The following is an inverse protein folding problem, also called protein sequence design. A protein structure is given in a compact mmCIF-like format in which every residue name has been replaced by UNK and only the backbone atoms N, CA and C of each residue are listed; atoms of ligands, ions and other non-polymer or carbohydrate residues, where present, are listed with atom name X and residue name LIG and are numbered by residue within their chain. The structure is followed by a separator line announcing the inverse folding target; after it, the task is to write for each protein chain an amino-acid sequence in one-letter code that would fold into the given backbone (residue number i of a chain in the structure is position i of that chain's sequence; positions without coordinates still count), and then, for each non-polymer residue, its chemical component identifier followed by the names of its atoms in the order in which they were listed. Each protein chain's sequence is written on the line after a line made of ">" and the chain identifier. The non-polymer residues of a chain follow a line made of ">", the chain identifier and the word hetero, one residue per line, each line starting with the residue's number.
data_IF_859015046191
#
_entry.id   IF_859015046191
#
_cell.length_a   1.000
_cell.length_b   1.000
_cell.length_c   1.000
_cell.angle_alpha   90.00
_cell.angle_beta   90.00
_cell.angle_gamma   90.00
#
_symmetry.space_group_name_H-M   'P 1'
#
loop_
_entity.id
_entity.type
_entity.pdbx_description
1 polymer ?
#
# COMPACT_ATOMS: atom_id res chain seq x y z
N UNK A 1 -6.79 -14.59 40.91
CA UNK A 1 -5.96 -15.03 40.12
C UNK A 1 -6.46 -15.07 38.62
N UNK A 2 -7.21 -14.67 38.22
CA UNK A 2 -7.66 -14.76 36.74
C UNK A 2 -7.53 -13.15 36.23
N UNK A 3 -7.25 -12.41 36.88
CA UNK A 3 -7.08 -10.89 35.98
C UNK A 3 -5.20 -10.98 36.11
N UNK A 4 -4.69 -11.34 36.44
CA UNK A 4 -2.93 -11.84 36.84
C UNK A 4 -2.54 -12.41 35.48
N UNK A 5 -3.27 -13.37 35.24
CA UNK A 5 -3.12 -14.87 33.48
C UNK A 5 -3.40 -14.07 32.63
N UNK A 6 -4.21 -12.82 32.76
CA UNK A 6 -5.43 -12.10 31.43
C UNK A 6 -4.25 -11.05 31.00
N UNK A 7 -3.36 -10.73 32.04
CA UNK A 7 -2.61 -9.41 32.05
C UNK A 7 -1.34 -9.89 31.40
N UNK A 8 -0.65 -11.34 31.97
CA UNK A 8 0.12 -11.79 31.41
C UNK A 8 0.27 -12.71 29.92
N UNK A 9 -0.57 -12.63 29.54
CA UNK A 9 -1.32 -13.45 28.15
C UNK A 9 -1.04 -12.00 27.09
N UNK A 10 -1.77 -11.06 27.80
CA UNK A 10 -1.49 -9.30 27.41
C UNK A 10 -0.30 -9.10 26.59
N UNK A 11 0.52 -9.17 27.68
CA UNK A 11 2.29 -8.67 27.39
C UNK A 11 2.77 -9.49 26.63
N UNK A 12 2.71 -10.56 27.20
CA UNK A 12 3.82 -12.11 25.72
C UNK A 12 2.72 -11.70 24.68
N UNK A 13 1.62 -11.87 24.36
CA UNK A 13 1.37 -11.26 23.10
C UNK A 13 1.84 -10.02 22.24
N UNK A 14 1.79 -9.12 23.08
CA UNK A 14 2.36 -7.81 22.84
C UNK A 14 4.21 -7.73 22.26
N UNK A 15 4.70 -8.45 23.29
CA UNK A 15 6.27 -8.42 22.59
C UNK A 15 6.28 -9.66 22.12
N UNK A 16 5.60 -10.47 21.76
CA UNK A 16 5.85 -11.37 20.08
C UNK A 16 5.61 -10.59 19.02
N UNK A 17 4.49 -9.78 18.97
CA UNK A 17 4.31 -8.69 17.91
C UNK A 17 5.13 -8.08 17.59
N UNK A 18 5.47 -7.48 18.70
CA UNK A 18 6.83 -6.58 18.82
C UNK A 18 8.01 -7.35 18.20
N UNK A 19 8.88 -8.39 18.36
CA UNK A 19 9.90 -9.17 17.95
C UNK A 19 9.10 -9.62 16.39
N UNK A 20 8.43 -9.64 15.72
CA UNK A 20 7.49 -10.28 14.62
C UNK A 20 7.89 -8.29 13.62
N UNK A 21 7.69 -7.51 14.22
CA UNK A 21 7.53 -6.08 13.62
C UNK A 21 9.42 -5.66 13.47
N UNK A 22 10.06 -6.14 14.03
CA UNK A 22 11.59 -6.14 14.29
C UNK A 22 12.04 -6.65 13.06
N UNK A 23 11.83 -8.34 13.11
CA UNK A 23 12.36 -9.11 12.17
C UNK A 23 12.25 -8.87 10.77
N UNK A 24 10.35 -8.57 10.92
CA UNK A 24 10.09 -7.87 9.10
C UNK A 24 10.79 -6.83 8.90
N UNK A 25 11.00 -6.05 9.61
CA UNK A 25 11.91 -4.18 9.16
C UNK A 25 12.90 -4.90 8.77
N UNK A 26 13.98 -5.37 9.86
CA UNK A 26 15.05 -6.13 9.21
C UNK A 26 14.96 -6.62 7.97
N UNK A 27 14.38 -7.67 7.60
CA UNK A 27 14.32 -8.52 6.59
C UNK A 27 14.14 -7.77 5.27
N UNK A 28 12.96 -6.50 5.47
CA UNK A 28 12.44 -6.02 4.23
C UNK A 28 13.29 -4.72 3.94
N UNK A 29 14.59 -4.51 4.64
CA UNK A 29 15.63 -3.05 4.67
C UNK A 29 17.04 -4.00 4.17
N UNK A 30 17.19 -5.54 4.44
CA UNK A 30 18.34 -6.10 3.78
C UNK A 30 18.09 -6.48 2.60
N UNK A 31 17.14 -6.78 1.57
CA UNK A 31 17.32 -7.31 0.42
C UNK A 31 17.49 -5.72 -0.15
N UNK A 32 17.02 -4.74 -0.52
CA UNK A 32 17.56 -3.82 -1.15
C UNK A 32 18.59 -2.95 -0.59
N UNK A 33 18.85 -3.71 0.57
CA UNK A 33 20.38 -2.83 0.63
C UNK A 33 21.46 -4.19 0.06
N UNK A 34 21.08 -5.62 -0.32
CA UNK A 34 22.13 -6.67 -0.72
C UNK A 34 21.95 -5.78 -2.51
N UNK A 35 20.81 -5.56 -2.78
CA UNK A 35 21.14 -5.53 -4.17
C UNK A 35 21.73 -4.24 -4.11
N UNK A 36 21.35 -3.00 -4.05
CA UNK A 36 22.65 -1.93 -4.04
C UNK A 36 23.81 -2.25 -3.85
N UNK A 37 24.48 -3.10 -2.81
CA UNK A 37 25.66 -3.54 -2.75
C UNK A 37 26.80 -4.19 -3.24
N UNK A 38 25.18 -5.66 -4.04
CA UNK A 38 25.58 -6.03 -5.38
C UNK A 38 26.10 -5.46 -6.36
N UNK A 39 25.15 -4.80 -6.82
CA UNK A 39 25.17 -3.52 -7.86
C UNK A 39 26.61 -2.62 -8.02
N UNK A 40 26.94 -2.17 -6.57
CA UNK A 40 28.11 -1.60 -6.29
C UNK A 40 29.38 -2.30 -6.71
N UNK A 41 29.25 -3.28 -6.07
CA UNK A 41 30.70 -4.55 -6.46
C UNK A 41 30.19 -4.72 -7.84
N UNK A 42 29.18 -4.93 -8.26
CA UNK A 42 29.89 -5.30 -9.81
C UNK A 42 30.47 -4.09 -10.58
N UNK A 43 29.95 -2.94 -9.85
CA UNK A 43 30.34 -1.37 -11.10
C UNK A 43 31.85 -1.64 -10.82
N UNK A 44 32.54 -1.70 -9.47
CA UNK A 44 33.47 -1.84 -8.75
C UNK A 44 34.41 -3.34 -9.76
N UNK A 45 34.06 -4.14 -10.12
CA UNK A 45 34.86 -5.19 -10.57
C UNK A 45 34.86 -4.72 -12.02
N UNK A 46 33.73 -4.15 -13.17
CA UNK A 46 33.60 -4.31 -14.81
C UNK A 46 33.80 -2.41 -14.75
N UNK A 47 33.62 -1.56 -14.30
CA UNK A 47 33.92 -0.08 -14.80
C UNK A 47 32.96 0.18 -15.17
N UNK A 48 33.19 1.60 -15.61
CA UNK A 48 31.74 1.75 -16.39
C UNK A 48 32.28 1.29 -18.28
N UNK A 49 33.09 0.66 -18.57
CA UNK A 49 33.07 0.11 -19.88
C UNK A 49 32.24 -0.35 -20.30
N UNK A 50 30.84 -1.24 -19.54
CA UNK A 50 29.91 -1.58 -19.90
C UNK A 50 28.36 -0.19 -19.92
N UNK A 51 28.01 0.20 -20.74
CA UNK A 51 27.33 1.35 -20.89
C UNK A 51 25.83 1.04 -20.20
N UNK A 52 25.12 -0.57 -20.90
CA UNK A 52 23.90 -1.06 -20.55
C UNK A 52 24.08 -1.32 -19.06
N UNK A 53 24.88 -1.91 -18.90
CA UNK A 53 25.58 -2.76 -17.00
C UNK A 53 25.37 -1.32 -16.17
N UNK A 54 26.13 -0.59 -16.75
CA UNK A 54 25.72 0.80 -16.06
C UNK A 54 24.50 1.87 -15.95
N UNK A 55 23.61 1.59 -16.54
CA UNK A 55 22.55 2.27 -16.58
C UNK A 55 21.57 1.20 -15.99
N UNK A 56 21.79 0.07 -16.14
CA UNK A 56 21.00 -1.15 -15.28
C UNK A 56 21.23 -0.73 -13.77
N UNK A 57 22.63 -0.39 -13.35
CA UNK A 57 23.15 -0.90 -12.16
C UNK A 57 22.52 -0.03 -11.46
N UNK A 58 22.63 1.97 -12.18
CA UNK A 58 22.11 2.99 -11.35
C UNK A 58 20.15 3.20 -11.38
N UNK A 59 19.90 2.41 -12.25
CA UNK A 59 18.50 2.32 -12.02
C UNK A 59 18.12 1.24 -11.43
N UNK A 60 18.77 0.29 -10.77
CA UNK A 60 18.62 -0.71 -9.91
C UNK A 60 18.73 -0.19 -8.54
N UNK A 61 19.74 0.66 -8.30
CA UNK A 61 20.30 0.82 -7.05
C UNK A 61 19.34 2.27 -6.64
N UNK A 62 19.16 3.32 -7.62
CA UNK A 62 18.03 4.54 -7.42
C UNK A 62 16.80 3.85 -7.05
N UNK A 63 15.76 2.52 -7.89
CA UNK A 63 14.93 2.08 -7.44
C UNK A 63 14.99 1.22 -5.69
N UNK A 64 16.08 0.60 -5.38
CA UNK A 64 16.22 0.11 -4.33
C UNK A 64 16.35 1.46 -3.08
N UNK A 65 16.70 2.34 -3.15
CA UNK A 65 16.80 3.54 -2.21
C UNK A 65 15.86 4.15 -2.14
N UNK A 66 14.51 4.49 -3.51
CA UNK A 66 13.54 4.96 -3.04
C UNK A 66 12.26 3.87 -2.48
N UNK A 67 12.26 2.81 -2.65
CA UNK A 67 12.15 1.06 -2.18
C UNK A 67 11.92 1.44 -0.49
N UNK A 68 13.40 1.69 0.13
CA UNK A 68 14.13 1.75 0.89
C UNK A 68 13.58 3.39 1.85
N UNK A 69 13.21 4.22 1.06
CA UNK A 69 12.93 5.37 1.28
C UNK A 69 10.90 5.43 1.56
N UNK A 70 10.66 4.92 1.15
CA UNK A 70 9.19 4.08 1.20
C UNK A 70 8.47 3.53 2.39
N UNK A 71 9.47 2.48 2.56
CA UNK A 71 9.39 1.60 3.93
C UNK A 71 9.62 2.48 5.05
N UNK A 72 10.84 3.45 5.12
CA UNK A 72 10.59 4.26 6.37
C UNK A 72 9.74 5.31 6.57
N UNK A 73 9.45 5.65 5.74
CA UNK A 73 7.91 6.78 5.72
C UNK A 73 6.70 6.34 6.26
N UNK A 74 6.39 4.66 5.71
CA UNK A 74 5.65 4.12 6.29
C UNK A 74 5.79 3.79 8.00
N UNK A 75 6.83 3.20 7.62
CA UNK A 75 6.99 2.97 8.79
C UNK A 75 6.71 3.95 9.96
N UNK A 76 7.45 4.99 9.95
CA UNK A 76 7.47 6.34 10.68
C UNK A 76 5.69 6.62 10.56
N UNK A 77 5.09 6.91 9.69
CA UNK A 77 3.84 7.14 10.01
C UNK A 77 2.97 6.09 10.70
N UNK A 78 3.00 4.99 10.62
CA UNK A 78 2.67 4.01 11.38
C UNK A 78 2.98 4.00 12.99
N UNK A 79 3.95 3.87 13.12
CA UNK A 79 4.70 4.54 15.02
C UNK A 79 3.99 5.68 15.20
N UNK A 80 3.66 6.97 14.37
CA UNK A 80 3.16 8.79 14.79
C UNK A 80 1.63 7.74 15.16
N UNK A 81 1.05 6.82 14.04
CA UNK A 81 -0.50 6.56 14.25
C UNK A 81 -0.80 5.66 15.59
N UNK A 82 0.09 4.95 16.13
CA UNK A 82 -0.36 4.02 17.29
C UNK A 82 -0.21 5.23 18.53
N UNK A 83 1.10 5.90 17.86
CA UNK A 83 1.20 6.69 19.96
C UNK A 83 -0.18 7.61 19.56
N UNK A 84 -1.36 7.78 18.41
CA UNK A 84 -1.91 8.91 18.65
C UNK A 84 -1.61 10.34 17.80
N UNK A 85 -0.33 10.10 17.82
CA UNK A 85 0.17 11.45 17.48
C UNK A 85 0.12 11.87 15.91
N UNK A 86 -0.51 11.41 14.98
CA UNK A 86 -0.64 11.48 13.88
C UNK A 86 -1.96 12.79 13.49
N UNK A 87 -1.81 13.90 13.38
CA UNK A 87 -2.68 14.90 13.12
C UNK A 87 -3.47 14.77 11.67
N UNK A 88 -4.36 14.81 12.14
CA UNK A 88 -5.77 14.54 10.76
C UNK A 88 -6.42 15.74 10.93
N UNK A 89 -6.48 16.33 9.53
CA UNK A 89 -7.10 17.73 9.38
C UNK A 89 -8.47 17.71 8.60
N UNK A 90 -9.56 17.39 8.66
CA UNK A 90 -10.94 17.14 8.04
C UNK A 90 -11.30 18.56 7.71
N UNK A 91 -11.45 18.39 6.44
CA UNK A 91 -12.33 19.75 5.75
C UNK A 91 -12.90 19.37 4.74
N UNK A 92 -13.94 20.25 4.25
CA UNK A 92 -14.97 19.91 3.21
C UNK A 92 -14.33 19.82 1.93
N UNK A 93 -14.24 18.41 1.16
CA UNK A 93 -13.00 18.16 0.21
C UNK A 93 -14.37 17.86 -0.98
N UNK A 94 -13.92 18.52 -2.08
CA UNK A 94 -14.21 18.21 -3.49
C UNK A 94 -14.14 16.55 -3.81
N UNK A 95 -14.40 15.36 -3.46
CA UNK A 95 -13.98 13.73 -3.77
C UNK A 95 -13.47 13.82 -5.34
N UNK A 96 -14.51 13.88 -6.27
CA UNK A 96 -14.30 13.98 -7.47
C UNK A 96 -13.24 14.82 -8.30
N UNK A 97 -13.11 16.21 -8.06
CA UNK A 97 -11.95 16.91 -8.40
C UNK A 97 -10.27 16.63 -7.43
N UNK A 98 -10.51 15.70 -6.01
CA UNK A 98 -9.38 15.40 -5.88
C UNK A 98 -8.65 13.85 -6.43
N UNK A 99 -10.05 13.23 -6.92
CA UNK A 99 -9.49 11.64 -7.79
C UNK A 99 -9.27 12.12 -9.27
N UNK A 100 -9.87 13.50 -9.58
CA UNK A 100 -9.12 13.99 -11.31
C UNK A 100 -7.44 14.59 -11.30
N UNK A 101 -7.70 14.87 -10.05
CA UNK A 101 -6.25 15.59 -9.99
C UNK A 101 -5.10 14.63 -9.27
N UNK A 102 -5.40 13.36 -8.69
CA UNK A 102 -5.05 12.67 -7.81
C UNK A 102 -4.18 11.59 -9.40
N UNK A 103 -5.39 11.48 -10.33
CA UNK A 103 -4.76 10.24 -11.44
C UNK A 103 -3.83 11.34 -12.15
N UNK A 104 -4.03 12.70 -12.64
CA UNK A 104 -2.89 13.62 -13.22
C UNK A 104 -2.05 13.53 -12.83
N UNK A 105 -1.65 13.43 -11.57
CA UNK A 105 -0.26 13.31 -11.05
C UNK A 105 0.25 11.88 -11.20
N UNK A 106 -0.94 11.02 -10.25
CA UNK A 106 -0.32 9.58 -10.75
C UNK A 106 0.79 9.57 -12.29
N UNK A 107 0.27 10.23 -13.38
CA UNK A 107 0.79 10.06 -14.33
C UNK A 107 0.88 8.59 -15.28
N UNK A 108 0.52 7.42 -14.87
CA UNK A 108 0.39 6.40 -15.40
C UNK A 108 -0.98 5.93 -15.95
N UNK A 109 -0.88 5.69 -17.57
CA UNK A 109 -2.01 5.45 -18.47
C UNK A 109 -2.70 4.18 -18.10
N UNK A 110 -2.23 2.92 -17.39
CA UNK A 110 -3.00 2.19 -17.11
C UNK A 110 -4.22 2.36 -15.38
N UNK A 111 -4.27 3.62 -15.34
CA UNK A 111 -5.22 4.26 -14.31
C UNK A 111 -6.25 5.25 -14.99
N UNK A 112 -7.25 4.71 -14.96
CA UNK A 112 -8.48 5.07 -15.44
C UNK A 112 -9.55 5.11 -14.67
N UNK A 113 -10.28 6.82 -14.67
CA UNK A 113 -11.36 6.98 -14.12
C UNK A 113 -12.13 7.11 -15.16
N UNK A 114 -12.85 5.40 -14.83
CA UNK A 114 -14.75 5.20 -15.66
C UNK A 114 -15.73 6.07 -15.25
N UNK A 115 -16.24 5.96 -13.71
CA UNK A 115 -17.16 6.70 -13.66
C UNK A 115 -16.74 7.74 -12.39
N UNK A 116 -17.77 8.71 -12.69
CA UNK A 116 -17.04 9.89 -11.53
C UNK A 116 -18.45 11.02 -11.36
N UNK A 117 -18.87 10.54 -10.21
CA UNK A 117 -20.33 11.27 -9.35
C UNK A 117 -19.65 12.29 -8.70
N UNK A 118 -19.91 13.63 -8.61
CA UNK A 118 -19.62 14.77 -8.05
C UNK A 118 -20.24 14.38 -6.38
N UNK A 119 -18.96 14.46 -5.42
CA UNK A 119 -19.39 14.90 -4.18
C UNK A 119 -18.51 15.25 -3.08
N UNK A 120 -19.21 15.89 -1.99
CA UNK A 120 -18.34 16.62 -0.75
C UNK A 120 -18.32 15.59 -0.06
N UNK A 121 -17.10 15.45 0.98
CA UNK A 121 -16.72 14.73 2.19
C UNK A 121 -15.85 15.54 3.41
N UNK A 122 -16.44 15.07 4.30
CA UNK A 122 -15.39 16.15 5.04
C UNK A 122 -14.16 14.68 5.28
N UNK A 123 -12.99 15.20 4.71
CA UNK A 123 -12.09 14.82 4.86
C UNK A 123 -10.18 15.27 4.96
N UNK A 124 -9.46 14.41 5.65
CA UNK A 124 -8.26 14.86 5.05
C UNK A 124 -7.33 14.56 3.53
N UNK A 125 -7.22 15.62 2.74
CA UNK A 125 -7.15 15.62 1.13
C UNK A 125 -5.81 14.97 1.20
N UNK A 126 -4.66 14.93 1.30
CA UNK A 126 -3.13 14.13 1.44
C UNK A 126 -3.32 12.67 1.90
N UNK A 127 -4.21 12.60 3.63
CA UNK A 127 -3.99 11.50 3.78
C UNK A 127 -4.93 10.26 2.60
N UNK A 128 -6.10 10.83 1.84
CA UNK A 128 -7.42 10.34 0.73
C UNK A 128 -5.94 10.26 0.07
N UNK A 129 -5.41 10.79 -0.63
CA UNK A 129 -3.95 10.72 -2.08
C UNK A 129 -3.16 9.54 -1.31
N UNK A 130 -2.46 9.22 0.22
CA UNK A 130 -2.16 8.13 0.26
C UNK A 130 -2.92 6.78 0.43
N UNK A 131 -4.13 6.70 0.51
CA UNK A 131 -4.96 5.54 0.66
C UNK A 131 -5.17 5.47 -1.15
N UNK A 132 -5.44 6.24 -1.95
CA UNK A 132 -5.75 5.77 -3.40
C UNK A 132 -4.70 5.29 -3.70
N UNK A 133 -3.22 5.87 -3.24
CA UNK A 133 -1.93 5.28 -3.81
C UNK A 133 -1.77 3.86 -3.64
N UNK A 134 -1.58 3.54 -2.22
CA UNK A 134 -2.26 2.16 -1.51
C UNK A 134 -2.46 0.90 -2.04
N UNK A 135 -4.30 1.39 -2.65
CA UNK A 135 -4.85 0.90 -3.42
C UNK A 135 -4.07 0.57 -5.08
N UNK A 136 -4.47 2.13 -5.89
CA UNK A 136 -3.64 2.01 -7.14
C UNK A 136 -2.18 1.40 -7.36
N UNK A 137 -1.34 1.52 -6.29
CA UNK A 137 -0.08 0.52 -6.24
C UNK A 137 -0.41 -0.95 -6.24
N UNK A 138 -1.20 -1.36 -5.24
CA UNK A 138 -1.49 -3.16 -5.27
C UNK A 138 -1.86 -3.28 -6.57
N UNK A 139 -2.91 -2.51 -7.10
CA UNK A 139 -3.75 -3.04 -8.12
C UNK A 139 -2.71 -3.45 -9.68
N UNK A 140 -1.88 -2.27 -9.58
CA UNK A 140 -0.99 -1.91 -10.18
C UNK A 140 0.51 -3.64 -10.72
N UNK A 141 0.42 -3.73 -9.11
CA UNK A 141 1.48 -4.75 -8.72
C UNK A 141 0.64 -5.88 -9.17
N UNK A 142 -0.09 -6.37 -8.80
CA UNK A 142 -0.54 -7.83 -9.37
C UNK A 142 -1.24 -8.13 -10.38
N UNK A 143 -1.74 -6.86 -11.40
CA UNK A 143 -2.30 -7.19 -12.54
C UNK A 143 -1.07 -7.42 -13.57
N UNK A 144 -1.37 -7.84 -14.73
CA UNK A 144 -0.96 -7.81 -15.71
C UNK A 144 -0.26 -6.38 -16.13
N UNK A 145 1.01 -6.24 -17.08
CA UNK A 145 1.30 -5.25 -17.53
C UNK A 145 -0.12 -3.99 -18.18
N UNK A 146 -0.89 -5.57 -19.17
CA UNK A 146 -1.30 -4.54 -20.16
C UNK A 146 -2.79 -4.24 -19.19
N UNK A 147 -2.95 -4.29 -18.24
CA UNK A 147 -4.48 -4.45 -17.59
C UNK A 147 -4.85 -3.23 -17.03
N UNK A 148 -5.71 -2.24 -16.97
CA UNK A 148 -6.50 -1.34 -16.74
C UNK A 148 -6.73 -1.46 -15.41
N UNK A 149 -6.22 -0.35 -14.56
CA UNK A 149 -6.97 -0.28 -12.89
C UNK A 149 -8.13 1.11 -12.68
N UNK A 150 -9.57 0.52 -12.37
CA UNK A 150 -10.42 1.03 -13.22
C UNK A 150 -10.68 2.09 -11.48
N UNK A 151 -11.12 2.96 -11.75
CA UNK A 151 -11.55 4.17 -10.48
C UNK A 151 -12.98 4.03 -10.48
N UNK A 152 -14.09 3.88 -9.89
CA UNK A 152 -15.28 4.74 -9.81
C UNK A 152 -16.01 5.21 -9.14
N UNK A 153 -16.23 6.30 -9.22
CA UNK A 153 -16.87 7.09 -8.07
C UNK A 153 -18.53 7.12 -8.30
N UNK A 154 -19.65 6.92 -7.50
CA UNK A 154 -21.08 6.60 -7.42
C UNK A 154 -21.28 7.26 -6.33
N UNK A 155 -22.27 7.99 -6.02
CA UNK A 155 -23.27 8.42 -4.93
C UNK A 155 -24.64 8.28 -5.20
N UNK A 156 -24.66 7.58 -3.79
CA UNK A 156 -25.99 7.15 -3.86
C UNK A 156 -26.67 7.09 -1.90
N UNK A 157 -27.53 8.70 -2.19
CA UNK A 157 -28.13 8.82 -0.50
C UNK A 157 -27.15 9.97 -0.10
N UNK A 158 -26.70 9.14 1.50
CA UNK A 158 -25.67 9.94 1.66
C UNK A 158 -24.19 9.35 2.16
N UNK A 159 -23.80 8.66 1.25
CA UNK A 159 -22.95 7.68 1.48
C UNK A 159 -22.02 8.00 0.03
N UNK A 160 -20.73 8.07 -0.60
CA UNK A 160 -20.17 7.96 -1.81
C UNK A 160 -19.62 6.03 -1.97
N UNK A 161 -19.91 5.46 -3.01
CA UNK A 161 -18.98 4.31 -3.19
C UNK A 161 -17.76 4.55 -4.03
N UNK A 162 -16.30 4.71 -3.57
CA UNK A 162 -15.21 4.60 -4.40
C UNK A 162 -14.63 2.89 -4.77
N UNK A 163 -14.76 2.70 -5.91
CA UNK A 163 -13.92 1.47 -6.34
C UNK A 163 -12.68 1.44 -7.00
N UNK A 164 -12.16 0.46 -6.30
CA UNK A 164 -10.44 0.15 -7.26
C UNK A 164 -10.74 -0.64 -7.87
N UNK A 165 -10.66 -1.08 -9.33
CA UNK A 165 -11.10 -2.46 -9.95
C UNK A 165 -9.37 -2.84 -10.53
N UNK A 166 -9.00 -3.94 -10.00
CA UNK A 166 -8.49 -4.66 -10.86
C UNK A 166 -8.82 -5.94 -11.33
N UNK A 167 -7.65 -6.30 -12.39
CA UNK A 167 -7.98 -7.92 -13.31
C UNK A 167 -6.51 -8.73 -12.73
N UNK A 168 -6.01 -8.58 -11.68
CA UNK A 168 -4.97 -9.41 -10.88
C UNK A 168 -5.21 -10.55 -10.45
N UNK A 169 -4.64 -11.26 -9.89
CA UNK A 169 -4.29 -12.73 -9.12
C UNK A 169 -5.55 -13.13 -8.36
N UNK A 170 -5.72 -11.95 -7.99
CA UNK A 170 -7.06 -11.89 -6.53
C UNK A 170 -6.50 -12.47 -5.81
N UNK A 171 -7.39 -12.49 -4.12
CA UNK A 171 -7.11 -12.52 -3.21
C UNK A 171 -7.75 -14.08 -2.56
N UNK A 172 -7.29 -14.88 -1.96
CA UNK A 172 -7.77 -15.82 -1.07
C UNK A 172 -8.87 -15.28 -0.43
N UNK A 173 -10.04 -15.65 -0.06
CA UNK A 173 -11.10 -15.59 0.80
C UNK A 173 -10.57 -15.52 2.48
N UNK A 174 -9.52 -16.54 2.58
CA UNK A 174 -9.12 -16.26 3.95
C UNK A 174 -8.04 -15.15 4.10
N UNK A 175 -7.30 -14.54 3.18
CA UNK A 175 -6.70 -13.71 3.26
C UNK A 175 -6.96 -12.38 3.12
N UNK A 176 -8.18 -12.32 2.70
CA UNK A 176 -9.15 -10.81 2.53
C UNK A 176 -9.00 -10.09 3.78
N UNK A 177 -9.37 -10.72 5.07
CA UNK A 177 -9.11 -9.79 6.27
C UNK A 177 -7.13 -9.45 6.36
N UNK A 178 -6.38 -10.69 6.44
CA UNK A 178 -4.97 -10.23 6.77
C UNK A 178 -4.43 -9.30 6.00
N UNK A 179 -4.81 -9.02 4.74
CA UNK A 179 -4.22 -8.43 4.02
C UNK A 179 -4.25 -6.64 4.52
N UNK A 180 -4.71 -6.22 5.42
CA UNK A 180 -4.50 -5.17 6.22
C UNK A 180 -3.47 -4.97 7.05
N UNK A 181 -3.24 -6.33 7.51
CA UNK A 181 -2.04 -6.51 8.98
C UNK A 181 -0.70 -6.31 8.19
N UNK A 182 0.54 -5.50 9.10
CA UNK A 182 1.45 -4.95 8.62
C UNK A 182 2.60 -6.14 8.16
N UNK A 183 3.14 -5.88 7.50
CA UNK A 183 4.25 -6.96 6.56
C UNK A 183 3.53 -8.10 5.75
N UNK A 184 1.80 -8.60 5.85
CA UNK A 184 1.22 -9.32 5.47
C UNK A 184 1.41 -9.49 3.55
N UNK A 185 1.90 -10.71 3.55
CA UNK A 185 2.05 -11.22 2.02
C UNK A 185 1.39 -12.65 1.81
N UNK A 186 0.47 -12.83 0.65
CA UNK A 186 0.27 -13.98 0.68
C UNK A 186 1.21 -14.78 -0.43
N UNK A 187 0.98 -16.33 0.46
CA UNK A 187 2.26 -16.61 0.06
C UNK A 187 2.01 -17.04 -1.66
N UNK A 188 1.60 -17.28 -2.38
CA UNK A 188 1.77 -16.46 -4.17
C UNK A 188 2.67 -15.54 -4.43
N UNK A 189 2.31 -14.39 -3.79
CA UNK A 189 2.95 -13.46 -3.67
C UNK A 189 4.20 -13.06 -2.97
N UNK A 190 4.76 -14.05 -2.12
CA UNK A 190 6.16 -14.42 -1.79
C UNK A 190 7.08 -15.24 -2.79
N UNK A 191 6.79 -16.20 -3.86
CA UNK A 191 6.89 -16.79 -4.70
C UNK A 191 7.63 -16.00 -5.88
N UNK A 192 7.70 -14.49 -6.03
CA UNK A 192 8.30 -14.08 -7.52
C UNK A 192 9.56 -13.77 -6.64
N UNK A 193 10.02 -13.63 -8.43
CA UNK A 193 11.75 -13.01 -8.03
C UNK A 193 11.78 -12.30 -7.37
N UNK A 194 12.92 -12.13 -6.69
CA UNK A 194 13.57 -10.80 -5.58
C UNK A 194 13.43 -9.44 -6.06
N UNK A 195 13.75 -9.46 -7.48
CA UNK A 195 14.02 -8.26 -8.14
C UNK A 195 12.66 -7.63 -8.93
N UNK A 196 11.82 -8.47 -8.71
CA UNK A 196 10.23 -7.57 -8.71
C UNK A 196 9.44 -7.45 -7.55
N UNK A 197 10.29 -7.67 -6.00
CA UNK A 197 9.57 -7.55 -4.99
C UNK A 197 9.64 -6.25 -4.12
N UNK A 198 8.88 -5.14 -4.86
CA UNK A 198 9.08 -3.55 -4.67
C UNK A 198 7.48 -3.48 -3.34
N UNK A 199 7.50 -4.63 -2.55
CA UNK A 199 6.04 -4.30 -1.79
C UNK A 199 6.48 -5.07 -0.33
N UNK A 200 6.47 -4.27 0.21
CA UNK A 200 7.00 -4.27 1.83
C UNK A 200 5.93 -5.19 2.70
N UNK A 201 4.54 -4.74 2.03
CA UNK A 201 3.39 -4.99 3.11
C UNK A 201 2.97 -4.18 4.07
N UNK A 202 3.01 -2.77 3.61
CA UNK A 202 2.64 -1.70 4.97
C UNK A 202 1.51 -1.09 4.19
N UNK A 203 2.00 -0.56 2.80
CA UNK A 203 0.85 0.04 2.09
C UNK A 203 -0.78 -0.10 2.41
N UNK A 204 -1.21 -1.24 2.54
CA UNK A 204 -2.75 -1.57 2.73
C UNK A 204 -3.24 -1.32 4.04
N UNK A 205 -2.01 -1.62 5.25
CA UNK A 205 -2.59 -1.18 6.62
C UNK A 205 -2.40 0.43 6.80
N UNK A 206 -1.57 1.09 5.99
CA UNK A 206 -1.90 2.36 6.11
C UNK A 206 -2.61 2.89 5.44
N UNK A 207 -3.48 2.24 4.52
CA UNK A 207 -4.86 2.75 3.72
C UNK A 207 -5.70 2.42 4.81
N UNK A 208 -5.91 0.97 5.42
CA UNK A 208 -6.75 0.75 6.73
C UNK A 208 -6.60 2.25 7.62
N UNK A 209 -5.61 2.47 8.54
CA UNK A 209 -5.28 3.18 9.36
C UNK A 209 -6.42 4.57 8.99
N UNK A 210 -6.15 5.02 7.60
CA UNK A 210 -6.28 6.69 6.68
C UNK A 210 -7.87 6.15 6.93
N UNK A 211 -8.57 4.88 6.51
CA UNK A 211 -10.02 4.75 6.82
C UNK A 211 -10.60 4.98 7.38
N UNK A 212 -9.61 4.38 8.82
CA UNK A 212 -10.61 4.07 10.11
C UNK A 212 -10.65 5.43 10.54
N UNK A 213 -9.55 6.14 10.47
CA UNK A 213 -10.02 7.51 11.11
C UNK A 213 -10.81 8.67 10.34
N UNK A 214 -11.51 8.21 9.02
CA UNK A 214 -12.03 8.62 8.40
C UNK A 214 -13.63 7.98 8.27
N UNK A 215 -13.92 7.12 9.10
CA UNK A 215 -14.98 6.49 9.28
C UNK A 215 -15.59 5.68 7.74
N UNK A 216 -14.14 5.09 7.39
CA UNK A 216 -14.70 4.42 5.73
C UNK A 216 -14.57 2.99 5.95
N UNK A 217 -16.05 2.22 5.35
CA UNK A 217 -16.34 1.34 5.75
C UNK A 217 -15.13 0.63 4.25
N UNK A 218 -14.25 0.18 4.23
CA UNK A 218 -13.93 -1.02 2.98
C UNK A 218 -14.39 -2.22 2.89
N UNK A 219 -14.59 -2.63 1.65
CA UNK A 219 -15.20 -3.77 1.39
C UNK A 219 -14.01 -4.57 0.13
N UNK A 220 -13.90 -5.59 0.28
CA UNK A 220 -13.35 -6.94 -0.61
C UNK A 220 -14.19 -7.35 -1.26
N UNK A 221 -14.50 -7.65 -2.50
CA UNK A 221 -14.84 -9.02 -3.68
C UNK A 221 -13.31 -9.08 -4.73
N UNK A 222 -13.05 -10.26 -4.23
CA UNK A 222 -12.17 -10.90 -4.64
C UNK A 222 -12.49 -12.14 -5.25
N UNK A 223 -12.08 -12.75 -6.42
CA UNK A 223 -11.52 -14.34 -6.94
C UNK A 223 -10.35 -14.87 -7.41
N UNK A 224 -9.92 -15.54 -7.47
CA UNK A 224 -8.19 -16.22 -7.90
C UNK A 224 -8.67 -16.11 -9.47
N UNK A 225 -7.83 -15.27 -9.88
CA UNK A 225 -7.60 -15.75 -11.02
C UNK A 225 -8.45 -14.64 -12.33
N UNK A 226 -9.17 -14.02 -11.24
CA UNK A 226 -10.31 -12.88 -11.82
C UNK A 226 -10.34 -11.22 -11.46
N UNK A 227 -9.27 -11.26 -10.28
CA UNK A 227 -8.75 -10.16 -10.42
C UNK A 227 -9.61 -9.57 -8.92
N UNK A 228 -9.49 -8.23 -8.41
CA UNK A 228 -10.27 -7.74 -7.06
C UNK A 228 -10.38 -6.31 -7.03
N UNK A 229 -11.57 -6.17 -6.35
CA UNK A 229 -12.60 -4.95 -6.35
C UNK A 229 -12.83 -4.62 -4.68
N UNK A 230 -11.83 -3.48 -4.17
CA UNK A 230 -11.63 -2.67 -3.34
C UNK A 230 -13.08 -1.89 -3.14
N UNK A 231 -13.75 -1.57 -2.75
CA UNK A 231 -15.10 -0.49 -2.40
C UNK A 231 -14.81 0.44 -0.63
N UNK A 232 -14.63 1.57 -1.22
CA UNK A 232 -14.52 2.27 0.29
C UNK A 232 -15.88 3.18 0.02
N UNK A 233 -16.90 2.70 1.32
CA UNK A 233 -17.92 3.47 1.45
C UNK A 233 -17.43 4.25 2.38
N UNK A 234 -18.06 5.85 1.96
CA UNK A 234 -17.27 6.92 2.33
C UNK A 234 -18.81 8.00 2.66
N UNK A 235 -18.90 8.59 4.00
CA UNK A 235 -20.16 9.19 4.50
C UNK A 235 -19.59 10.77 3.43
N UNK A 236 -21.05 11.78 2.81
CA UNK A 236 -21.20 12.66 2.36
C UNK A 236 -22.08 13.93 3.08
N UNK A 237 -21.37 14.67 2.74
CA UNK A 237 -21.67 15.79 3.61
C UNK A 237 -22.65 16.75 2.37
#
# INVERSE_FOLDING_TARGET
>A
MQLGIRNARSSESLLLRQQRFVNDVSHELRTPLTIIRGYVELLEICGADDPELFQEAVSSIKKSAQNMQSLVESLLFLARADQGHQPLTKVPVDLDELLKKFVEDYQNPRVQLTKLEPCKILADAEFLKKMFAAFVDNALRYSPPDSPVKIELTVAKDEAKLKFIDRGVGIPKEDCAKIFERFYRTDKARTKPVAEENSVGLGLSVAKWIADRHEIEIKIKSKIGEGSTFTLLIPTI
#
